data_IF_500552928641
#
_entry.id   IF_500552928641
#
_cell.length_a   1.000
_cell.length_b   1.000
_cell.length_c   1.000
_cell.angle_alpha   90.00
_cell.angle_beta   90.00
_cell.angle_gamma   90.00
#
_symmetry.space_group_name_H-M   'P 1'
#
loop_
_entity.id
_entity.type
_entity.pdbx_description
1 polymer ?
#
# COMPACT_ATOMS: atom_id res chain seq x y z
N UNK A 1 -0.82 37.69 37.70
CA UNK A 1 0.66 37.36 37.02
C UNK A 1 0.58 35.87 36.62
N UNK A 2 0.39 35.26 35.55
CA UNK A 2 0.25 34.12 34.23
C UNK A 2 1.21 34.57 33.52
N UNK A 3 1.93 33.76 33.59
CA UNK A 3 3.22 33.57 32.91
C UNK A 3 2.55 33.24 31.63
N UNK A 4 3.08 33.98 30.49
CA UNK A 4 2.69 33.23 29.18
C UNK A 4 3.74 31.89 28.68
N UNK A 5 3.06 31.19 28.45
CA UNK A 5 3.81 29.67 28.75
C UNK A 5 3.76 29.67 27.05
N UNK A 6 3.35 30.21 26.18
CA UNK A 6 3.33 30.12 24.66
C UNK A 6 3.87 30.43 23.86
N UNK A 7 5.01 30.89 24.20
CA UNK A 7 6.18 31.41 23.61
C UNK A 7 7.03 30.43 23.67
N UNK A 8 7.74 29.23 23.90
CA UNK A 8 8.50 28.42 24.11
C UNK A 8 7.98 27.34 23.06
N UNK A 9 7.03 27.45 22.40
CA UNK A 9 6.80 26.03 21.75
C UNK A 9 7.30 26.72 19.96
N UNK A 10 7.03 27.88 19.97
CA UNK A 10 7.55 27.94 18.41
C UNK A 10 9.35 27.91 17.61
N UNK A 11 10.10 28.56 19.05
CA UNK A 11 11.16 28.18 18.55
C UNK A 11 11.88 26.63 18.05
N UNK A 12 11.22 25.59 18.53
CA UNK A 12 11.60 24.65 18.55
C UNK A 12 11.27 23.98 17.38
N UNK A 13 10.19 24.56 16.57
CA UNK A 13 9.82 24.19 14.78
C UNK A 13 10.89 24.96 13.69
N UNK A 14 11.63 25.78 14.38
CA UNK A 14 12.54 26.44 13.47
C UNK A 14 13.57 25.84 13.33
N UNK A 15 13.93 24.96 14.46
CA UNK A 15 15.66 24.76 14.19
C UNK A 15 15.36 23.18 13.43
N UNK A 16 14.30 22.71 13.47
CA UNK A 16 14.14 21.61 12.84
C UNK A 16 14.14 21.47 11.23
N UNK A 17 13.90 22.75 10.58
CA UNK A 17 14.58 22.98 9.28
C UNK A 17 15.71 23.18 9.25
N UNK A 18 16.38 23.80 9.92
CA UNK A 18 17.80 24.51 9.58
C UNK A 18 18.87 23.57 9.80
N UNK A 19 18.49 22.15 10.37
CA UNK A 19 18.92 21.20 10.71
C UNK A 19 18.73 20.24 8.90
N UNK A 20 18.13 20.58 8.04
CA UNK A 20 17.97 20.24 6.86
C UNK A 20 18.39 20.68 5.50
N UNK A 21 19.28 20.20 5.42
CA UNK A 21 19.38 21.02 4.02
C UNK A 21 18.55 20.40 2.43
N UNK A 22 17.95 21.09 2.29
CA UNK A 22 17.12 21.09 1.31
C UNK A 22 17.40 20.88 -0.32
N UNK A 23 16.84 19.94 -1.00
CA UNK A 23 17.21 19.56 -2.35
C UNK A 23 16.43 20.45 -3.39
N UNK A 24 16.93 21.14 -4.47
CA UNK A 24 16.29 22.03 -5.02
C UNK A 24 15.33 21.21 -6.16
N UNK A 25 15.61 19.82 -6.42
CA UNK A 25 14.40 19.33 -7.47
C UNK A 25 13.46 18.94 -6.63
N UNK A 26 13.34 19.28 -5.45
CA UNK A 26 11.99 18.79 -4.26
C UNK A 26 10.85 18.47 -5.25
N UNK A 27 10.83 19.57 -6.07
CA UNK A 27 9.28 20.07 -7.04
C UNK A 27 9.74 18.90 -8.03
N UNK A 28 10.32 18.02 -8.53
CA UNK A 28 10.55 17.19 -9.39
C UNK A 28 9.81 15.92 -8.54
N UNK A 29 9.63 15.95 -7.47
CA UNK A 29 8.56 14.48 -7.40
C UNK A 29 6.80 14.60 -7.66
N UNK A 30 6.55 15.68 -8.23
CA UNK A 30 5.34 15.88 -8.66
C UNK A 30 5.21 14.65 -10.07
N UNK A 31 6.43 14.66 -10.61
CA UNK A 31 6.21 13.89 -11.76
C UNK A 31 6.75 12.30 -11.69
N UNK A 32 6.95 11.85 -10.31
CA UNK A 32 7.06 10.31 -10.29
C UNK A 32 6.97 10.02 -8.67
N UNK A 33 6.09 8.67 -8.70
CA UNK A 33 6.32 8.53 -7.59
C UNK A 33 7.71 8.24 -6.90
N UNK A 34 8.72 8.05 -7.13
CA UNK A 34 10.21 7.91 -7.01
C UNK A 34 10.47 8.77 -5.89
N UNK A 35 10.89 8.14 -4.25
CA UNK A 35 11.84 8.85 -3.49
C UNK A 35 12.76 10.11 -4.35
N UNK A 36 12.55 10.69 -4.74
CA UNK A 36 13.69 11.64 -5.24
C UNK A 36 13.42 13.16 -4.23
N UNK A 37 14.76 13.91 -4.52
CA UNK A 37 14.67 15.58 -3.85
C UNK A 37 14.18 15.42 -2.16
N UNK A 38 15.01 14.24 -1.71
CA UNK A 38 14.27 14.13 0.24
C UNK A 38 15.15 15.29 0.69
N UNK A 39 16.49 15.81 0.33
CA UNK A 39 17.34 16.62 1.11
C UNK A 39 18.16 15.79 1.81
N UNK A 40 18.64 16.24 3.35
CA UNK A 40 19.56 15.63 3.40
C UNK A 40 19.86 15.88 5.09
N UNK A 41 20.11 15.26 6.06
CA UNK A 41 20.89 16.12 7.39
C UNK A 41 22.03 15.59 7.63
N UNK A 42 22.83 16.32 7.36
CA UNK A 42 24.11 15.86 7.37
C UNK A 42 24.67 14.87 6.20
N UNK A 43 25.06 13.76 5.78
CA UNK A 43 25.39 12.74 5.35
C UNK A 43 24.19 11.60 4.94
N UNK A 44 23.14 11.96 6.05
CA UNK A 44 22.24 11.01 5.96
C UNK A 44 20.93 11.29 5.83
N UNK A 45 19.78 10.78 5.32
CA UNK A 45 18.23 11.21 5.04
C UNK A 45 17.78 12.02 6.05
N UNK A 46 17.03 12.48 6.14
CA UNK A 46 16.10 13.43 6.74
C UNK A 46 15.11 12.64 7.82
N UNK A 47 14.81 12.68 9.34
CA UNK A 47 14.29 11.84 9.49
C UNK A 47 13.03 11.55 9.50
N UNK A 48 12.40 12.69 9.29
CA UNK A 48 10.53 12.55 8.88
C UNK A 48 10.92 11.37 7.01
N UNK A 49 11.41 11.74 6.30
CA UNK A 49 11.34 11.02 5.23
C UNK A 49 11.93 9.91 5.65
N UNK A 50 12.93 9.13 6.52
CA UNK A 50 12.53 8.20 7.29
C UNK A 50 11.93 7.58 7.90
N UNK A 51 11.04 8.13 8.61
CA UNK A 51 10.09 7.62 9.27
C UNK A 51 8.66 7.29 8.12
N UNK A 52 8.80 8.03 7.36
CA UNK A 52 7.62 8.18 6.05
C UNK A 52 7.84 6.78 5.47
N UNK A 53 9.50 6.29 4.85
CA UNK A 53 9.54 4.94 4.83
C UNK A 53 9.17 3.93 5.40
N UNK A 54 9.63 3.73 7.04
CA UNK A 54 9.16 2.99 8.11
C UNK A 54 7.36 2.28 8.01
N UNK A 55 6.84 3.62 8.04
CA UNK A 55 5.28 3.64 7.72
C UNK A 55 5.18 2.69 6.97
N UNK A 56 5.61 3.58 5.40
CA UNK A 56 5.11 2.75 4.01
C UNK A 56 5.63 1.05 4.08
N UNK A 57 6.64 0.89 4.77
CA UNK A 57 7.20 -0.32 4.30
C UNK A 57 6.22 -1.38 5.42
N UNK A 58 5.84 -0.72 6.66
CA UNK A 58 4.93 -1.12 7.90
C UNK A 58 3.28 -1.51 6.63
N UNK A 59 3.20 -0.83 6.43
CA UNK A 59 1.90 -0.85 5.28
C UNK A 59 1.92 -1.95 4.43
N UNK A 60 3.26 -1.99 3.31
CA UNK A 60 3.11 -3.14 2.54
C UNK A 60 3.43 -4.76 2.67
N UNK A 61 3.70 -4.58 4.15
CA UNK A 61 3.98 -5.75 4.87
C UNK A 61 2.02 -6.23 5.46
N UNK A 62 1.62 -5.22 5.70
CA UNK A 62 0.19 -5.69 6.20
C UNK A 62 -0.83 -5.71 4.88
N UNK A 63 -0.48 -5.50 3.87
CA UNK A 63 -1.21 -5.21 2.66
C UNK A 63 -0.93 -6.70 1.75
N UNK A 64 0.38 -7.78 2.23
CA UNK A 64 0.43 -9.20 1.93
C UNK A 64 -0.76 -9.93 2.13
N UNK A 65 -1.03 -9.52 3.31
CA UNK A 65 -1.53 -10.19 4.14
C UNK A 65 -3.27 -9.98 4.55
N UNK A 66 -3.19 -8.95 3.68
CA UNK A 66 -4.88 -8.60 3.78
C UNK A 66 -5.44 -9.21 2.85
N UNK A 67 -6.73 -9.82 3.14
CA UNK A 67 -8.00 -10.96 2.04
C UNK A 67 -8.78 -10.14 1.14
N UNK A 68 -9.00 -10.73 0.61
CA UNK A 68 -9.94 -10.24 -0.73
C UNK A 68 -10.92 -10.48 0.11
N UNK A 69 -11.55 -9.49 -0.18
CA UNK A 69 -13.19 -9.43 -0.17
C UNK A 69 -14.04 -10.05 -1.13
N UNK A 70 -13.94 -11.66 -1.36
CA UNK A 70 -14.63 -12.30 -2.37
C UNK A 70 -15.90 -11.98 -2.43
N UNK A 71 -17.07 -11.59 -1.70
CA UNK A 71 -18.61 -11.49 -1.53
C UNK A 71 -18.48 -10.15 -1.95
N UNK A 72 -17.99 -9.31 -1.68
CA UNK A 72 -18.38 -7.73 -2.05
C UNK A 72 -18.09 -7.98 -4.07
N UNK A 73 -16.71 -8.69 -4.14
CA UNK A 73 -16.63 -8.68 -5.61
C UNK A 73 -16.98 -9.37 -6.05
N UNK A 74 -17.79 -10.19 -5.99
CA UNK A 74 -18.73 -10.81 -6.36
C UNK A 74 -20.19 -10.33 -7.05
N UNK A 75 -20.66 -9.35 -5.99
CA UNK A 75 -21.81 -8.55 -6.25
C UNK A 75 -21.50 -7.59 -7.09
N UNK A 76 -20.22 -7.46 -6.87
CA UNK A 76 -19.70 -5.87 -7.87
C UNK A 76 -19.93 -6.73 -9.55
N UNK A 77 -18.95 -7.70 -9.61
CA UNK A 77 -19.24 -8.16 -10.72
C UNK A 77 -20.70 -8.31 -11.55
N UNK A 78 -21.62 -9.06 -10.90
CA UNK A 78 -22.66 -9.39 -10.85
C UNK A 78 -23.51 -8.19 -11.50
N UNK A 79 -23.09 -6.83 -10.34
CA UNK A 79 -23.84 -5.63 -11.21
C UNK A 79 -23.59 -5.26 -12.72
N UNK A 80 -22.43 -5.60 -12.59
CA UNK A 80 -21.93 -5.14 -13.49
C UNK A 80 -22.06 -6.03 -15.08
N UNK A 81 -22.24 -6.80 -14.69
CA UNK A 81 -23.24 -7.79 -15.96
C UNK A 81 -24.73 -7.31 -16.02
N UNK A 82 -25.33 -7.11 -14.99
CA UNK A 82 -26.76 -6.48 -15.38
C UNK A 82 -26.61 -5.02 -15.85
N UNK A 83 -25.38 -4.53 -15.38
CA UNK A 83 -25.50 -3.55 -16.37
C UNK A 83 -25.34 -3.15 -17.64
N UNK A 84 -24.05 -3.86 -17.82
CA UNK A 84 -23.76 -4.34 -19.34
C UNK A 84 -23.38 -5.77 -19.76
N UNK A 85 -24.50 -5.93 -20.34
CA UNK A 85 -24.42 -7.86 -20.70
C UNK A 85 -23.94 -8.31 -21.10
N UNK A 86 -23.60 -7.30 -22.28
CA UNK A 86 -22.82 -7.18 -23.66
C UNK A 86 -21.15 -7.58 -23.32
N UNK A 87 -20.49 -7.11 -22.15
CA UNK A 87 -18.91 -7.61 -21.94
C UNK A 87 -19.08 -8.08 -20.87
N UNK A 88 -20.11 -9.01 -20.11
CA UNK A 88 -19.86 -9.99 -19.29
C UNK A 88 -20.79 -10.75 -18.96
N UNK A 89 -20.75 -11.72 -20.32
CA UNK A 89 -21.87 -12.93 -20.73
C UNK A 89 -22.10 -13.68 -19.62
N UNK A 90 -20.86 -14.58 -18.58
CA UNK A 90 -21.37 -15.63 -17.88
C UNK A 90 -21.07 -14.61 -16.09
N UNK A 91 -21.71 -15.45 -15.45
CA UNK A 91 -21.21 -15.23 -14.01
C UNK A 91 -19.95 -15.37 -13.29
N UNK A 92 -19.74 -14.79 -12.73
CA UNK A 92 -18.22 -14.75 -12.05
C UNK A 92 -18.21 -16.02 -10.90
N UNK A 93 -17.70 -17.03 -11.39
CA UNK A 93 -16.83 -18.51 -10.56
C UNK A 93 -15.83 -18.13 -9.33
N UNK A 94 -16.14 -18.42 -8.64
CA UNK A 94 -15.49 -18.35 -7.56
C UNK A 94 -14.46 -19.99 -7.42
N UNK A 95 -13.40 -19.73 -7.87
CA UNK A 95 -12.36 -20.89 -7.54
C UNK A 95 -11.29 -20.94 -6.90
N UNK A 96 -10.41 -22.23 -6.22
CA UNK A 96 -9.09 -22.13 -5.07
C UNK A 96 -8.21 -22.69 -5.81
N UNK A 97 -7.06 -22.34 -5.79
CA UNK A 97 -5.72 -23.11 -6.44
C UNK A 97 -5.49 -23.99 -5.27
N UNK A 98 -4.40 -25.24 -5.45
CA UNK A 98 -4.18 -25.55 -4.65
C UNK A 98 -3.30 -25.62 -3.51
N UNK A 99 -2.94 -23.99 -3.47
CA UNK A 99 -2.03 -23.10 -2.60
C UNK A 99 -3.82 -22.96 -0.83
N UNK A 100 -3.72 -23.87 0.09
CA UNK A 100 -4.39 -23.65 0.85
C UNK A 100 -4.52 -22.45 1.84
N UNK A 101 -3.63 -22.17 2.21
CA UNK A 101 -3.35 -20.99 2.77
C UNK A 101 -1.77 -20.10 2.39
N UNK A 102 -2.03 -18.72 3.11
CA UNK A 102 -1.50 -17.62 2.62
C UNK A 102 0.13 -18.02 2.78
N UNK A 103 0.11 -19.08 3.12
CA UNK A 103 2.07 -19.21 3.46
C UNK A 103 2.46 -20.05 2.51
N UNK A 104 1.60 -21.09 2.25
CA UNK A 104 1.90 -21.80 0.95
C UNK A 104 1.49 -21.20 -0.42
N UNK A 105 0.81 -20.50 -0.19
CA UNK A 105 0.68 -19.42 -1.42
C UNK A 105 1.88 -18.60 -2.07
N UNK A 106 2.76 -18.59 -0.81
CA UNK A 106 4.26 -17.56 -0.66
C UNK A 106 4.78 -18.03 -0.94
N UNK A 107 4.92 -19.73 -0.35
CA UNK A 107 6.39 -20.46 -0.59
C UNK A 107 5.80 -21.27 -1.57
N UNK A 108 5.60 -21.87 -2.13
CA UNK A 108 4.91 -22.75 -3.27
C UNK A 108 3.93 -22.06 -4.51
N UNK A 109 4.74 -21.60 -5.15
CA UNK A 109 4.35 -20.96 -6.66
C UNK A 109 3.93 -21.38 -7.66
N UNK A 110 3.89 -22.76 -7.35
CA UNK A 110 4.00 -24.43 -8.18
C UNK A 110 2.70 -24.47 -7.73
N UNK A 111 1.92 -24.62 -7.00
CA UNK A 111 0.54 -24.40 -5.93
C UNK A 111 -0.57 -23.36 -6.42
N UNK A 112 -0.22 -22.13 -6.48
CA UNK A 112 -0.95 -21.47 -6.32
C UNK A 112 -1.18 -21.18 -7.95
N UNK A 113 -0.47 -21.71 -9.51
CA UNK A 113 -0.86 -22.15 -10.46
C UNK A 113 -1.55 -23.05 -10.99
N UNK A 114 -2.32 -23.82 -9.95
CA UNK A 114 -2.79 -25.30 -9.89
C UNK A 114 -4.35 -24.70 -9.06
N UNK A 115 -5.81 -25.46 -9.61
CA UNK A 115 -6.71 -25.75 -9.47
C UNK A 115 -6.70 -26.55 -8.05
N UNK A 116 -7.05 -26.96 -7.33
CA UNK A 116 -7.56 -27.41 -6.70
C UNK A 116 -8.92 -28.58 -7.10
N UNK A 117 -9.10 -29.60 -6.52
CA UNK A 117 -9.76 -30.94 -7.18
C UNK A 117 -11.15 -30.75 -7.10
N UNK A 118 -11.64 -29.51 -6.27
CA UNK A 118 -13.48 -29.16 -6.30
C UNK A 118 -13.29 -28.52 -7.28
N UNK A 119 -12.06 -27.37 -7.48
CA UNK A 119 -12.48 -26.28 -8.24
C UNK A 119 -12.49 -26.73 -9.86
N UNK A 120 -11.32 -27.47 -10.00
CA UNK A 120 -11.35 -28.23 -11.33
C UNK A 120 -12.53 -29.48 -11.74
N UNK A 121 -13.28 -29.62 -11.04
CA UNK A 121 -14.43 -30.58 -11.25
C UNK A 121 -15.67 -29.74 -11.29
N UNK A 122 -15.74 -28.34 -10.63
CA UNK A 122 -16.80 -27.41 -10.65
C UNK A 122 -16.72 -26.51 -11.92
N UNK A 123 -16.15 -26.76 -12.73
CA UNK A 123 -15.66 -26.02 -14.22
C UNK A 123 -16.11 -26.96 -15.08
#
# INVERSE_FOLDING_TARGET
MVEDKDVLITDQYKADEDMVTHNPWRQLRQFTAARIGLGRAGVSTPTRESLEFQLAHAQARDAVHTELDVETLQQQLLQLQQDFPQITPQPPLILHSRAIDRVTYLQRPDYGRQLDEESFTSL
#
